data_IF_806937315741
#
_entry.id   IF_806937315741
#
_cell.length_a   1.000
_cell.length_b   1.000
_cell.length_c   1.000
_cell.angle_alpha   90.00
_cell.angle_beta   90.00
_cell.angle_gamma   90.00
#
_symmetry.space_group_name_H-M   'P 1'
#
loop_
_entity.id
_entity.type
_entity.pdbx_description
1 polymer ?
#
# COMPACT_ATOMS: atom_id res chain seq x y z
N UNK A 1 -4.26 -27.08 15.16
CA UNK A 1 -4.97 -25.74 15.62
C UNK A 1 -6.16 -25.18 15.02
N UNK A 2 -7.10 -25.14 15.32
CA UNK A 2 -8.21 -24.52 15.44
C UNK A 2 -8.17 -22.81 15.29
N UNK A 3 -7.96 -22.26 14.33
CA UNK A 3 -8.22 -20.68 14.32
C UNK A 3 -8.41 -20.14 12.79
N UNK A 4 -8.61 -18.69 12.43
CA UNK A 4 -9.40 -18.27 11.01
C UNK A 4 -8.06 -17.35 10.66
N UNK A 5 -7.74 -17.19 9.56
CA UNK A 5 -7.16 -15.88 9.07
C UNK A 5 -7.83 -14.79 9.08
N UNK A 6 -7.12 -13.94 9.19
CA UNK A 6 -7.60 -12.35 9.46
C UNK A 6 -6.92 -11.63 9.31
N UNK A 7 -7.80 -10.50 8.04
CA UNK A 7 -7.15 -9.04 7.72
C UNK A 7 -7.33 -8.21 8.68
N UNK A 8 -5.84 -7.93 9.15
CA UNK A 8 -5.40 -6.41 10.03
C UNK A 8 -5.55 -5.42 9.14
N UNK A 9 -6.18 -4.48 9.18
CA UNK A 9 -6.53 -3.43 8.93
C UNK A 9 -4.82 -2.24 9.34
N UNK A 10 -4.62 -2.35 8.65
CA UNK A 10 -3.30 -1.01 8.72
C UNK A 10 -3.87 0.23 8.49
N UNK A 11 -3.41 1.34 8.85
CA UNK A 11 -3.99 2.81 8.94
C UNK A 11 -3.58 2.86 7.35
N UNK A 12 -4.54 3.58 6.49
CA UNK A 12 -4.22 4.18 4.97
C UNK A 12 -3.67 5.21 5.08
N UNK A 13 -2.42 5.41 5.45
CA UNK A 13 -1.11 6.35 5.02
C UNK A 13 0.06 5.85 3.83
N UNK A 14 0.73 6.74 3.60
CA UNK A 14 1.56 6.41 2.03
C UNK A 14 2.63 5.46 2.88
N UNK A 15 2.38 4.99 3.66
CA UNK A 15 3.68 3.46 4.41
C UNK A 15 3.24 2.39 4.61
N UNK A 16 1.75 1.93 4.08
CA UNK A 16 0.86 1.51 4.67
C UNK A 16 1.67 -0.45 4.46
N UNK A 17 2.57 -0.48 3.27
CA UNK A 17 3.32 -1.78 2.90
C UNK A 17 4.36 -2.10 4.14
N UNK A 18 5.05 -0.63 4.54
CA UNK A 18 6.02 -0.71 5.90
C UNK A 18 5.42 -0.82 7.29
N UNK A 19 4.33 -0.66 7.31
CA UNK A 19 3.53 -1.06 8.24
C UNK A 19 2.67 -2.39 8.54
N UNK A 20 2.44 -2.44 7.45
CA UNK A 20 1.88 -4.03 7.31
C UNK A 20 3.45 -4.76 7.47
N UNK A 21 4.21 -4.95 6.79
CA UNK A 21 5.56 -6.08 6.54
C UNK A 21 5.80 -5.81 8.40
N UNK A 22 5.96 -4.44 9.22
CA UNK A 22 6.42 -4.40 10.35
C UNK A 22 5.20 -4.62 11.87
N UNK A 23 4.14 -4.75 11.35
CA UNK A 23 3.35 -5.48 11.87
C UNK A 23 3.66 -7.49 12.34
N UNK A 24 3.26 -7.88 10.53
CA UNK A 24 3.56 -9.22 10.41
C UNK A 24 4.93 -9.72 11.03
N UNK A 25 5.95 -9.06 11.11
CA UNK A 25 7.31 -8.99 11.64
C UNK A 25 7.66 -8.86 13.13
N UNK A 26 7.01 -8.43 13.48
CA UNK A 26 8.03 -7.92 14.44
C UNK A 26 6.41 -7.40 15.81
N UNK A 27 5.09 -7.69 15.24
CA UNK A 27 3.69 -7.61 16.57
C UNK A 27 3.57 -6.24 16.54
N UNK A 28 3.71 -5.10 16.10
CA UNK A 28 3.59 -3.73 16.30
C UNK A 28 3.12 -2.71 15.23
N UNK A 29 2.08 -2.83 15.65
CA UNK A 29 1.18 -1.36 14.61
C UNK A 29 1.85 -0.45 14.86
N UNK A 30 2.50 0.03 16.22
CA UNK A 30 2.68 1.44 16.61
C UNK A 30 3.97 2.31 16.05
N UNK A 31 4.75 1.07 15.89
CA UNK A 31 5.72 1.07 15.42
C UNK A 31 6.00 2.47 14.14
N UNK A 32 5.30 2.67 13.38
CA UNK A 32 5.27 3.95 12.48
C UNK A 32 4.68 5.44 13.25
N UNK A 33 3.67 5.39 13.92
CA UNK A 33 3.65 6.39 15.09
C UNK A 33 4.17 6.77 16.50
N UNK A 34 4.89 6.21 17.01
CA UNK A 34 5.50 6.20 18.02
C UNK A 34 7.10 6.44 17.43
N UNK A 35 8.08 6.06 16.56
CA UNK A 35 9.03 6.05 15.45
C UNK A 35 8.64 7.22 14.78
N UNK A 36 7.70 7.92 14.52
CA UNK A 36 7.92 9.50 13.70
C UNK A 36 8.73 10.44 14.78
N UNK A 37 8.98 10.27 15.90
CA UNK A 37 9.75 11.11 16.64
C UNK A 37 11.04 10.35 16.93
N UNK A 38 11.02 8.91 16.87
CA UNK A 38 12.34 8.36 16.83
C UNK A 38 12.67 8.04 15.09
N UNK A 39 14.18 8.20 14.81
CA UNK A 39 14.75 7.72 13.90
C UNK A 39 14.26 5.87 12.81
N UNK A 40 13.86 5.40 13.50
CA UNK A 40 13.99 3.97 13.55
C UNK A 40 12.82 3.14 13.36
N UNK A 41 11.35 3.00 13.00
CA UNK A 41 9.93 2.08 11.96
C UNK A 41 9.76 2.62 11.04
N UNK A 42 9.07 3.86 10.57
CA UNK A 42 9.10 3.98 9.15
C UNK A 42 10.39 4.06 8.17
N UNK A 43 10.84 4.98 8.98
CA UNK A 43 12.67 5.24 8.28
C UNK A 43 13.42 3.95 8.19
N UNK A 44 12.96 3.19 8.98
CA UNK A 44 13.80 2.12 9.17
C UNK A 44 14.01 0.87 8.10
N UNK A 45 12.78 0.83 7.86
CA UNK A 45 12.29 -0.01 6.44
C UNK A 45 13.12 0.63 5.23
N UNK A 46 12.74 2.13 5.18
CA UNK A 46 13.17 2.61 3.74
C UNK A 46 14.58 3.05 3.93
N UNK A 47 15.00 3.50 5.28
CA UNK A 47 16.72 2.93 5.38
C UNK A 47 17.06 1.99 4.81
N UNK A 48 17.15 0.57 5.62
CA UNK A 48 17.54 -0.64 5.42
C UNK A 48 17.36 -0.86 3.56
N UNK A 49 16.13 -0.51 2.88
CA UNK A 49 16.31 -0.79 1.25
C UNK A 49 17.07 0.54 0.83
N UNK A 50 17.39 1.72 1.08
CA UNK A 50 18.02 2.26 0.40
C UNK A 50 19.82 2.34 0.80
N UNK A 51 20.00 1.44 2.18
CA UNK A 51 20.92 0.89 2.21
C UNK A 51 21.58 0.01 1.07
N UNK A 52 20.48 -1.00 1.32
CA UNK A 52 20.66 -2.45 0.42
C UNK A 52 20.81 -1.92 -1.02
N UNK A 53 20.02 -0.82 -1.82
CA UNK A 53 19.98 -0.88 -2.56
C UNK A 53 21.66 0.17 -3.40
N UNK A 54 22.12 1.14 -2.20
CA UNK A 54 22.99 1.56 -2.54
C UNK A 54 24.03 0.06 -2.53
N UNK A 55 24.57 -0.39 -1.41
CA UNK A 55 25.11 -1.49 -1.19
C UNK A 55 25.77 -2.52 -2.26
N UNK A 56 24.51 -2.23 -3.50
CA UNK A 56 24.42 -3.24 -4.70
C UNK A 56 24.01 -2.70 -5.81
N UNK A 57 24.99 -1.92 -6.52
CA UNK A 57 23.92 -0.70 -7.81
C UNK A 57 24.26 -1.85 -8.62
N UNK A 58 24.91 -2.79 -8.94
CA UNK A 58 24.97 -3.87 -10.25
C UNK A 58 23.71 -4.53 -10.58
N UNK A 59 23.51 -4.84 -9.28
CA UNK A 59 22.15 -5.75 -9.43
C UNK A 59 20.82 -4.60 -9.21
N UNK A 60 21.18 -3.59 -8.55
CA UNK A 60 20.02 -2.55 -8.47
C UNK A 60 20.55 -0.78 -9.14
N UNK A 61 20.29 -1.90 -10.71
CA UNK A 61 20.72 -1.04 -11.69
C UNK A 61 19.47 -0.30 -12.21
N UNK A 62 20.01 1.15 -12.65
CA UNK A 62 18.71 1.88 -13.91
C UNK A 62 17.42 0.72 -14.20
N UNK A 63 18.17 -0.51 -14.85
CA UNK A 63 17.33 -1.16 -15.18
C UNK A 63 15.95 -1.82 -14.19
N UNK A 64 16.98 -2.40 -13.33
CA UNK A 64 16.24 -2.70 -12.13
C UNK A 64 15.37 -2.16 -11.67
N UNK A 65 15.42 -0.73 -11.48
CA UNK A 65 14.63 0.25 -10.28
C UNK A 65 14.05 1.09 -11.11
N UNK A 66 13.71 1.16 -12.69
CA UNK A 66 13.03 1.89 -13.61
C UNK A 66 13.87 3.64 -13.17
N UNK A 67 14.81 4.10 -12.67
CA UNK A 67 15.38 5.06 -12.21
C UNK A 67 16.96 5.16 -11.98
N UNK A 68 17.69 6.03 -12.02
CA UNK A 68 19.43 5.92 -10.99
C UNK A 68 18.85 5.36 -9.62
N UNK A 69 19.88 4.39 -9.62
CA UNK A 69 19.69 3.76 -7.89
C UNK A 69 20.38 4.83 -7.22
N UNK A 70 21.11 5.84 -7.10
CA UNK A 70 21.25 7.65 -6.30
C UNK A 70 19.63 7.47 -6.22
N UNK A 71 18.97 8.58 -7.27
CA UNK A 71 17.46 9.03 -7.71
C UNK A 71 16.60 8.10 -6.70
N UNK A 72 16.85 6.37 -6.66
CA UNK A 72 15.72 5.67 -6.13
C UNK A 72 16.12 5.49 -4.33
N UNK A 73 17.57 5.62 -4.26
CA UNK A 73 17.09 5.88 -2.62
C UNK A 73 16.83 7.06 -2.51
N UNK A 74 17.04 8.23 -2.73
CA UNK A 74 16.21 9.43 -2.36
C UNK A 74 14.86 9.06 -2.47
N UNK A 75 14.00 8.60 -3.55
CA UNK A 75 13.18 8.47 -3.51
C UNK A 75 12.23 7.46 -2.77
N UNK A 76 12.99 6.63 -2.61
CA UNK A 76 12.08 5.58 -0.98
C UNK A 76 12.54 6.19 -0.04
N UNK A 77 13.57 6.83 0.23
CA UNK A 77 13.04 7.55 1.76
C UNK A 77 12.28 8.63 2.19
N UNK A 78 11.59 8.95 0.85
CA UNK A 78 10.71 10.29 1.08
C UNK A 78 9.08 9.47 1.50
N UNK A 79 8.50 9.67 3.12
CA UNK A 79 7.49 9.30 3.61
C UNK A 79 5.97 9.33 2.42
N UNK A 80 5.93 10.13 1.38
CA UNK A 80 4.80 10.50 0.60
C UNK A 80 5.22 9.34 -0.43
N UNK A 81 6.45 8.24 -0.65
CA UNK A 81 5.96 7.20 -1.85
C UNK A 81 5.89 6.02 -1.11
N UNK A 82 5.19 5.33 -2.17
CA UNK A 82 5.10 3.69 -1.82
C UNK A 82 5.63 2.83 -2.27
N UNK A 83 5.95 1.42 -1.27
CA UNK A 83 6.83 0.55 -1.85
C UNK A 83 6.01 -0.22 -2.37
N UNK A 84 6.60 -1.09 -3.16
CA UNK A 84 6.04 -2.10 -3.80
C UNK A 84 6.59 -3.70 -3.62
N UNK A 85 7.05 -4.28 -5.13
CA UNK A 85 7.36 -5.85 -5.35
C UNK A 85 9.26 -5.61 -4.84
N UNK A 86 10.01 -4.37 -5.38
CA UNK A 86 11.52 -4.39 -5.24
C UNK A 86 11.45 -4.26 -3.34
N UNK A 87 10.78 -3.61 -2.78
CA UNK A 87 10.78 -3.38 -1.62
C UNK A 87 10.38 -4.45 -0.76
N UNK A 88 8.97 -5.27 -0.99
CA UNK A 88 9.11 -7.20 -0.55
C UNK A 88 9.83 -7.20 -0.59
N UNK A 89 10.92 -7.64 -1.83
CA UNK A 89 11.83 -8.59 -2.42
C UNK A 89 12.86 -8.48 -1.18
N UNK A 90 13.65 -6.72 -1.13
CA UNK A 90 14.73 -6.59 0.06
C UNK A 90 14.33 -6.80 1.21
N UNK A 91 13.44 -6.58 1.74
CA UNK A 91 12.57 -7.22 3.44
C UNK A 91 12.81 -8.27 3.71
N UNK A 92 12.12 -9.32 2.51
CA UNK A 92 11.97 -10.54 2.45
C UNK A 92 13.47 -10.84 2.67
N UNK A 93 14.27 -10.38 1.97
CA UNK A 93 15.72 -10.90 2.42
C UNK A 93 16.26 -10.36 3.38
N UNK A 94 16.17 -9.38 4.60
CA UNK A 94 17.01 -8.74 5.20
C UNK A 94 16.26 -9.80 6.56
N UNK A 95 15.04 -9.75 6.69
CA UNK A 95 14.60 -10.42 7.64
C UNK A 95 14.83 -11.55 7.68
N UNK A 96 15.28 -12.38 6.34
CA UNK A 96 15.73 -13.93 6.26
C UNK A 96 14.23 -15.26 6.28
N UNK A 97 13.18 -14.10 5.97
CA UNK A 97 12.13 -15.05 5.66
C UNK A 97 11.16 -14.87 4.19
N UNK A 98 10.40 -15.59 4.00
CA UNK A 98 9.55 -15.05 2.86
C UNK A 98 8.16 -14.29 3.54
N UNK A 99 7.84 -13.71 2.21
CA UNK A 99 6.50 -13.11 2.54
C UNK A 99 5.57 -13.13 0.99
N UNK A 100 4.52 -13.62 1.69
CA UNK A 100 3.47 -14.37 0.54
C UNK A 100 2.26 -12.79 0.73
N UNK A 101 2.43 -12.08 -0.51
CA UNK A 101 1.64 -10.65 -0.82
C UNK A 101 0.26 -11.69 -1.47
N UNK A 102 -0.79 -11.85 -0.84
CA UNK A 102 -1.85 -11.99 -1.93
C UNK A 102 -2.69 -10.80 -2.34
N UNK A 103 -3.05 -10.81 -3.64
CA UNK A 103 -3.65 -9.69 -4.38
C UNK A 103 -5.07 -9.98 -4.61
N UNK A 104 -6.16 -9.63 -4.29
CA UNK A 104 -7.45 -9.97 -4.15
C UNK A 104 -8.05 -9.71 -5.52
N UNK A 105 -7.93 -8.45 -6.27
CA UNK A 105 -8.17 -8.38 -7.62
C UNK A 105 -7.89 -9.90 -8.75
N UNK A 106 -7.15 -10.26 -8.32
CA UNK A 106 -6.39 -11.39 -9.30
C UNK A 106 -6.50 -12.36 -8.51
N UNK A 107 -6.48 -12.71 -7.39
CA UNK A 107 -6.77 -13.96 -6.31
C UNK A 107 -5.03 -14.78 -6.48
N UNK A 108 -4.17 -13.33 -7.02
CA UNK A 108 -2.84 -14.27 -7.01
C UNK A 108 -1.94 -13.99 -5.79
N UNK A 109 -1.05 -15.15 -5.25
CA UNK A 109 -0.18 -14.89 -4.23
C UNK A 109 1.36 -15.10 -5.02
N UNK A 110 1.19 -13.85 -4.34
CA UNK A 110 3.11 -13.34 -4.94
C UNK A 110 4.59 -13.92 -3.73
N UNK A 111 5.04 -14.72 -4.15
CA UNK A 111 5.65 -15.03 -3.41
C UNK A 111 7.12 -14.51 -3.31
N UNK A 112 7.61 -13.66 -1.85
CA UNK A 112 9.03 -13.05 -2.12
C UNK A 112 9.60 -13.78 -1.23
N UNK A 113 11.49 -14.16 -1.66
CA UNK A 113 12.22 -14.86 -1.26
C UNK A 113 12.22 -16.68 -1.21
N UNK A 114 11.59 -16.85 -2.12
CA UNK A 114 11.39 -18.20 -2.38
C UNK A 114 12.40 -19.23 -3.16
N UNK A 115 13.62 -18.49 -3.58
CA UNK A 115 14.64 -19.07 -4.13
C UNK A 115 15.45 -19.10 -3.29
N UNK A 116 15.00 -18.78 -1.97
CA UNK A 116 16.22 -18.53 -0.59
C UNK A 116 15.80 -20.03 0.12
N UNK A 117 15.18 -20.93 -0.03
CA UNK A 117 14.52 -21.64 0.97
C UNK A 117 14.36 -21.51 2.38
N UNK A 118 14.19 -20.59 2.91
CA UNK A 118 13.74 -19.63 3.95
C UNK A 118 12.74 -20.71 4.80
N UNK A 119 12.81 -21.06 6.19
CA UNK A 119 12.04 -21.51 6.92
C UNK A 119 11.19 -20.90 7.04
N UNK A 120 10.50 -20.09 7.03
CA UNK A 120 9.55 -18.90 7.55
C UNK A 120 8.48 -18.10 6.73
N UNK A 121 7.48 -18.02 6.73
CA UNK A 121 6.62 -16.90 5.94
C UNK A 121 5.93 -16.48 6.48
N UNK A 122 5.24 -14.97 6.13
CA UNK A 122 4.58 -14.33 6.49
C UNK A 122 3.36 -13.66 5.63
N UNK A 123 2.44 -13.07 5.69
CA UNK A 123 1.80 -13.03 4.91
C UNK A 123 0.81 -11.30 4.52
N UNK A 124 0.59 -10.96 3.37
CA UNK A 124 -0.13 -10.01 3.31
C UNK A 124 -1.09 -9.78 2.30
N UNK A 125 -1.56 -9.14 2.75
CA UNK A 125 -3.27 -9.00 1.58
C UNK A 125 -2.78 -6.98 0.79
N UNK A 126 -3.32 -7.57 -0.56
CA UNK A 126 -3.17 -6.17 -1.29
C UNK A 126 -4.47 -6.03 -1.90
N UNK A 127 -5.08 -5.18 -1.64
CA UNK A 127 -6.53 -4.53 -2.83
C UNK A 127 -6.16 -3.96 -3.40
N UNK A 128 -5.09 -3.37 -4.39
CA UNK A 128 -4.70 -2.30 -5.74
C UNK A 128 -4.49 -1.37 -5.42
N UNK A 129 -4.36 -0.94 -4.28
CA UNK A 129 -3.30 0.62 -3.38
C UNK A 129 -2.95 0.06 -1.78
N UNK A 130 -3.66 -0.88 -1.42
CA UNK A 130 -3.42 -0.85 -0.33
C UNK A 130 -3.24 -2.26 0.46
N UNK A 131 -1.54 -1.86 1.70
CA UNK A 131 -1.32 -3.22 1.73
C UNK A 131 -1.93 -3.45 3.65
N UNK A 132 -2.17 -4.38 3.51
CA UNK A 132 -2.71 -5.22 5.27
C UNK A 132 -2.13 -6.58 5.27
N UNK A 133 -1.90 -6.68 6.58
CA UNK A 133 -0.99 -8.16 7.34
C UNK A 133 -2.29 -9.02 7.51
N UNK A 134 -1.93 -10.18 7.25
CA UNK A 134 -2.84 -11.37 7.90
C UNK A 134 -2.10 -12.15 8.34
N UNK A 135 -2.99 -12.30 9.82
CA UNK A 135 -2.51 -12.86 10.72
C UNK A 135 -3.33 -14.63 10.90
N UNK A 136 -3.15 -15.62 11.72
CA UNK A 136 -3.86 -16.76 12.25
C UNK A 136 -4.58 -16.22 13.81
N UNK A 137 -5.50 -16.04 13.94
CA UNK A 137 -6.20 -15.93 15.09
C UNK A 137 -7.29 -16.72 15.54
N UNK A 138 -7.17 -16.70 16.65
CA UNK A 138 -8.24 -17.90 17.45
C UNK A 138 -9.77 -17.71 17.07
N UNK A 139 -10.12 -16.64 16.47
CA UNK A 139 -11.44 -16.11 16.38
C UNK A 139 -11.25 -14.87 15.48
N UNK A 140 -12.46 -14.62 14.73
CA UNK A 140 -12.49 -13.18 13.87
C UNK A 140 -12.67 -12.02 15.37
N UNK A 141 -11.77 -10.95 15.23
CA UNK A 141 -12.28 -9.90 16.33
C UNK A 141 -11.57 -10.36 17.68
N UNK A 142 -11.00 -11.55 17.60
CA UNK A 142 -10.03 -11.41 18.87
C UNK A 142 -8.72 -10.67 18.99
N UNK A 143 -8.28 -10.64 20.15
CA UNK A 143 -7.07 -9.47 20.38
C UNK A 143 -6.12 -9.98 19.77
N UNK A 144 -5.10 -8.76 19.20
CA UNK A 144 -4.20 -9.18 18.61
C UNK A 144 -2.88 -10.00 18.96
N UNK A 145 -2.47 -9.94 20.02
CA UNK A 145 -2.04 -10.56 21.37
C UNK A 145 -1.84 -11.59 20.68
N UNK A 146 -2.65 -12.31 20.23
CA UNK A 146 -3.30 -13.53 19.79
C UNK A 146 -3.13 -14.06 18.47
N UNK A 147 -2.61 -13.53 17.92
CA UNK A 147 -2.73 -13.65 16.69
C UNK A 147 -0.84 -14.42 16.40
N UNK A 148 -0.88 -15.06 15.44
CA UNK A 148 0.57 -15.98 14.69
C UNK A 148 0.19 -14.92 13.38
N UNK A 149 1.50 -14.40 12.83
CA UNK A 149 1.84 -13.73 11.87
C UNK A 149 3.21 -14.60 11.23
N UNK A 150 3.89 -15.24 11.84
CA UNK A 150 4.67 -16.04 11.28
C UNK A 150 4.44 -17.50 11.29
N UNK A 151 4.32 -17.92 9.99
CA UNK A 151 4.56 -19.16 9.50
C UNK A 151 5.99 -20.34 9.26
N UNK A 152 5.62 -21.46 9.90
CA UNK A 152 6.90 -22.22 9.64
C UNK A 152 6.30 -22.82 7.85
N UNK A 153 7.43 -22.70 7.01
CA UNK A 153 7.44 -23.55 6.12
C UNK A 153 8.07 -24.86 5.64
N UNK A 154 6.70 -26.06 5.15
CA UNK A 154 7.01 -27.35 5.35
C UNK A 154 8.00 -27.85 4.01
N UNK A 155 8.58 -28.68 4.27
CA UNK A 155 8.96 -29.40 3.65
C UNK A 155 8.41 -29.34 1.78
N UNK A 156 7.10 -29.41 1.50
CA UNK A 156 6.50 -28.83 0.71
C UNK A 156 5.99 -27.71 -0.03
N UNK A 157 6.94 -26.54 0.83
CA UNK A 157 6.66 -24.90 0.55
C UNK A 157 5.86 -24.79 0.86
N UNK A 158 4.66 -25.48 1.44
CA UNK A 158 3.32 -24.72 1.78
C UNK A 158 3.48 -24.19 3.64
N UNK A 159 2.60 -23.37 4.11
CA UNK A 159 2.88 -22.91 5.13
C UNK A 159 1.26 -23.91 6.40
N UNK A 160 0.83 -25.30 5.43
CA UNK A 160 -0.06 -25.93 5.90
C UNK A 160 -1.28 -25.21 6.15
N UNK A 161 -2.76 -25.23 6.79
CA UNK A 161 -3.84 -24.86 6.49
C UNK A 161 -4.21 -23.71 6.60
N UNK A 162 -3.12 -22.82 7.51
CA UNK A 162 -2.97 -21.19 7.31
C UNK A 162 -3.11 -20.86 5.62
N UNK A 163 -2.24 -21.12 4.60
CA UNK A 163 -2.34 -21.10 2.91
C UNK A 163 -3.61 -21.12 2.45
N UNK A 164 -4.55 -22.25 3.05
CA UNK A 164 -5.87 -22.24 2.22
C UNK A 164 -6.56 -21.37 2.68
N UNK A 165 -6.73 -20.93 4.36
CA UNK A 165 -7.49 -20.25 5.03
C UNK A 165 -7.55 -18.53 4.18
N UNK A 166 -6.23 -18.18 4.21
CA UNK A 166 -5.82 -16.71 3.38
C UNK A 166 -6.69 -17.14 2.02
N UNK A 167 -6.01 -17.81 1.14
CA UNK A 167 -6.80 -17.82 0.01
C UNK A 167 -8.46 -17.89 0.15
N UNK A 168 -9.21 -18.75 0.98
CA UNK A 168 -10.56 -18.08 1.01
C UNK A 168 -10.96 -17.19 1.26
N UNK A 169 -10.11 -16.22 2.28
CA UNK A 169 -10.57 -14.97 2.63
C UNK A 169 -10.09 -13.93 1.58
N UNK A 170 -9.16 -14.37 0.52
CA UNK A 170 -9.01 -13.33 -0.36
C UNK A 170 -9.64 -13.96 -1.75
N UNK A 171 -10.11 -14.96 -1.86
CA UNK A 171 -11.24 -15.17 -2.89
C UNK A 171 -12.10 -14.98 -2.77
N UNK A 172 -13.17 -14.25 -0.65
CA UNK A 172 -14.76 -13.82 -0.51
C UNK A 172 -14.21 -12.72 -0.49
N UNK A 173 -13.35 -11.78 -0.44
CA UNK A 173 -12.89 -10.44 -0.25
C UNK A 173 -13.10 -9.92 -2.74
N UNK A 174 -12.67 -11.29 -3.08
CA UNK A 174 -12.67 -11.03 -3.99
C UNK A 174 -13.96 -10.70 -5.06
N UNK A 175 -15.12 -11.83 -4.00
CA UNK A 175 -15.99 -11.98 -4.55
C UNK A 175 -17.14 -10.49 -4.28
N UNK A 176 -16.73 -10.21 -3.06
CA UNK A 176 -17.27 -8.79 -2.38
C UNK A 176 -16.72 -7.37 -3.27
N UNK A 177 -15.78 -7.67 -3.99
CA UNK A 177 -14.96 -6.67 -5.11
C UNK A 177 -14.58 -5.71 -3.93
N UNK A 178 -13.61 -6.22 -2.92
CA UNK A 178 -13.33 -5.75 -1.76
C UNK A 178 -12.10 -4.92 -2.36
N UNK A 179 -11.84 -4.47 -3.51
CA UNK A 179 -10.45 -3.59 -4.27
C UNK A 179 -10.72 -3.32 -4.79
N UNK A 180 -9.54 -2.43 -5.59
CA UNK A 180 -9.33 -0.86 -6.35
C UNK A 180 -8.47 -1.59 -8.01
N UNK A 181 -9.77 -1.40 -8.63
CA UNK A 181 -8.89 -1.88 -10.15
C UNK A 181 -7.97 -0.85 -10.28
N UNK A 182 -7.12 -0.52 -10.20
CA UNK A 182 -6.26 0.30 -10.72
C UNK A 182 -6.42 0.73 -12.58
N UNK A 183 -6.82 0.04 -12.91
CA UNK A 183 -6.49 -0.10 -14.17
C UNK A 183 -7.82 0.21 -15.00
N UNK A 184 -8.69 -0.10 -14.42
CA UNK A 184 -10.44 0.19 -14.87
C UNK A 184 -10.62 0.87 -14.33
N UNK A 185 -10.63 1.53 -12.74
CA UNK A 185 -11.74 2.46 -12.06
C UNK A 185 -11.54 3.71 -12.75
N UNK A 186 -12.66 4.24 -12.39
CA UNK A 186 -13.53 5.42 -13.01
C UNK A 186 -13.91 6.50 -11.84
N UNK A 187 -12.94 7.31 -11.81
CA UNK A 187 -13.43 8.24 -10.61
C UNK A 187 -14.36 9.63 -11.42
N UNK A 188 -15.04 9.95 -10.79
CA UNK A 188 -15.84 10.89 -11.01
C UNK A 188 -15.43 12.28 -10.34
N UNK A 189 -15.35 13.68 -11.02
CA UNK A 189 -15.07 14.63 -10.44
C UNK A 189 -16.55 15.50 -9.93
N UNK A 190 -16.51 15.36 -8.21
CA UNK A 190 -17.94 15.99 -7.38
C UNK A 190 -18.11 17.17 -7.78
N UNK A 191 -17.58 17.89 -8.88
CA UNK A 191 -17.52 19.40 -9.26
C UNK A 191 -17.87 19.52 -10.61
N UNK A 192 -17.43 18.83 -11.74
CA UNK A 192 -17.38 18.64 -12.48
C UNK A 192 -18.44 17.81 -13.63
N UNK A 193 -18.27 16.93 -13.17
CA UNK A 193 -18.69 15.41 -13.31
C UNK A 193 -18.40 14.44 -14.27
N UNK A 194 -17.30 14.98 -14.93
CA UNK A 194 -16.47 14.34 -15.95
C UNK A 194 -15.64 13.19 -15.38
N UNK A 195 -16.02 11.98 -15.40
CA UNK A 195 -15.52 10.56 -15.45
C UNK A 195 -13.80 10.89 -15.97
N UNK A 196 -12.62 10.05 -15.41
CA UNK A 196 -12.04 9.97 -16.05
C UNK A 196 -11.24 8.53 -15.64
N UNK A 197 -10.52 7.64 -16.26
CA UNK A 197 -10.43 6.30 -16.08
C UNK A 197 -9.10 5.72 -16.31
N UNK A 198 -8.58 5.06 -14.92
CA UNK A 198 -7.39 4.38 -15.11
C UNK A 198 -6.97 5.31 -14.48
N UNK A 199 -5.19 4.97 -14.69
CA UNK A 199 -4.10 5.81 -14.42
C UNK A 199 -3.86 7.25 -14.66
N UNK A 200 -4.42 7.96 -15.95
CA UNK A 200 -4.56 9.39 -16.16
C UNK A 200 -5.35 10.18 -15.09
N UNK A 201 -6.04 9.53 -14.32
CA UNK A 201 -6.73 10.07 -12.60
C UNK A 201 -5.29 10.54 -11.89
N UNK A 202 -4.53 10.14 -11.96
CA UNK A 202 -3.28 10.71 -10.83
C UNK A 202 -2.58 11.59 -11.39
N UNK A 203 -2.45 11.53 -12.94
CA UNK A 203 -1.58 12.60 -14.15
C UNK A 203 -2.50 14.64 -13.75
N UNK A 204 -3.47 14.48 -13.02
CA UNK A 204 -4.04 15.84 -12.90
C UNK A 204 -3.60 16.71 -11.65
N UNK A 205 -2.46 15.70 -11.11
CA UNK A 205 -1.34 16.55 -10.00
C UNK A 205 -0.34 17.00 -10.20
N UNK A 206 -0.24 16.91 -11.40
CA UNK A 206 1.56 17.31 -11.72
C UNK A 206 1.32 18.40 -13.18
N UNK A 207 0.07 18.57 -13.21
CA UNK A 207 0.00 19.52 -14.57
C UNK A 207 0.21 20.91 -14.05
N UNK A 208 0.55 21.34 -12.91
CA UNK A 208 0.84 22.38 -12.13
C UNK A 208 1.99 23.33 -11.93
N UNK A 209 3.13 22.31 -12.25
CA UNK A 209 4.12 22.50 -12.45
C UNK A 209 5.52 23.26 -13.52
N UNK A 210 4.96 23.79 -14.57
CA UNK A 210 4.95 24.31 -15.72
C UNK A 210 4.34 25.06 -16.86
N UNK A 211 3.84 26.47 -15.91
CA UNK A 211 3.73 27.21 -16.78
C UNK A 211 4.88 28.61 -16.25
N UNK A 212 5.94 29.05 -16.84
CA UNK A 212 6.48 30.39 -16.91
C UNK A 212 5.56 31.85 -16.91
N UNK A 213 5.48 32.91 -16.54
CA UNK A 213 4.87 33.89 -16.29
C UNK A 213 5.23 34.62 -17.57
N UNK A 214 4.45 34.79 -18.68
CA UNK A 214 4.63 34.81 -19.83
C UNK A 214 2.94 36.33 -20.29
N UNK A 215 3.10 37.33 -20.27
CA UNK A 215 2.50 38.62 -20.74
C UNK A 215 1.65 37.87 -21.35
N UNK A 216 -0.10 38.82 -21.34
CA UNK A 216 -1.13 39.46 -22.08
C UNK A 216 -0.92 38.96 -23.69
N UNK A 217 -1.74 37.90 -24.10
CA UNK A 217 -2.82 38.28 -25.55
C UNK A 217 -3.75 37.40 -25.83
N UNK A 218 -4.76 38.47 -25.90
CA UNK A 218 -6.37 37.87 -26.45
C UNK A 218 -6.60 36.38 -27.40
N UNK A 219 -6.90 35.49 -26.62
CA UNK A 219 -7.42 34.45 -27.53
C UNK A 219 -8.73 33.76 -26.98
N UNK A 220 -9.78 33.58 -27.31
CA UNK A 220 -11.30 33.13 -27.29
C UNK A 220 -11.52 32.42 -26.34
N UNK A 221 -12.04 32.73 -25.50
CA UNK A 221 -13.14 32.62 -23.99
C UNK A 221 -14.03 31.54 -23.99
N UNK A 222 -13.74 30.40 -24.55
CA UNK A 222 -14.99 29.12 -23.91
C UNK A 222 -14.37 28.17 -23.29
N UNK A 223 -12.89 27.58 -24.11
CA UNK A 223 -12.25 26.33 -23.91
C UNK A 223 -11.55 26.30 -22.16
N UNK A 224 -10.86 27.94 -22.05
CA UNK A 224 -10.21 28.31 -20.67
C UNK A 224 -11.07 27.40 -19.49
N UNK A 225 -12.01 28.17 -19.51
CA UNK A 225 -12.96 27.94 -17.86
C UNK A 225 -12.71 26.28 -17.85
N UNK A 226 -12.96 25.65 -18.78
CA UNK A 226 -13.01 24.13 -18.76
C UNK A 226 -12.22 23.52 -18.04
N UNK A 227 -10.66 23.38 -18.48
CA UNK A 227 -9.96 23.27 -17.90
C UNK A 227 -9.18 23.37 -16.19
N UNK A 228 -9.96 24.72 -15.85
CA UNK A 228 -9.34 25.13 -14.88
C UNK A 228 -10.26 24.49 -13.66
N UNK A 229 -11.61 24.11 -13.73
CA UNK A 229 -12.18 23.04 -12.96
C UNK A 229 -11.55 22.17 -12.06
N UNK A 230 -10.68 21.60 -12.79
CA UNK A 230 -9.77 20.34 -12.21
C UNK A 230 -8.14 20.93 -11.61
N UNK A 231 -7.96 21.81 -12.06
CA UNK A 231 -6.82 22.75 -11.13
C UNK A 231 -7.04 23.48 -9.97
N UNK A 232 -7.99 23.33 -9.58
CA UNK A 232 -8.03 24.41 -7.88
C UNK A 232 -8.28 23.70 -6.69
N UNK A 233 -7.15 23.95 -5.39
CA UNK A 233 -7.77 23.47 -4.13
C UNK A 233 -7.74 22.05 -3.93
N UNK A 234 -7.05 21.67 -3.46
CA UNK A 234 -7.01 20.81 -2.23
C UNK A 234 -6.28 21.86 -1.15
N UNK A 235 -6.75 22.66 -0.48
CA UNK A 235 -6.38 23.10 1.04
C UNK A 235 -6.78 22.06 1.28
N UNK A 236 -6.14 20.93 2.45
CA UNK A 236 -6.78 20.57 3.63
C UNK A 236 -7.98 20.63 4.18
N UNK A 237 -8.31 19.47 4.57
CA UNK A 237 -10.21 19.78 5.19
C UNK A 237 -9.73 18.60 6.08
N UNK A 238 -9.29 19.28 7.62
CA UNK A 238 -8.87 18.45 8.66
C UNK A 238 -10.68 18.60 8.98
N UNK A 239 -11.43 17.36 9.70
CA UNK A 239 -12.41 17.32 10.15
C UNK A 239 -12.02 17.02 11.78
N UNK A 240 -11.76 17.38 12.89
CA UNK A 240 -11.86 17.15 13.98
C UNK A 240 -13.47 17.49 14.62
N UNK A 241 -14.53 16.88 15.00
CA UNK A 241 -15.41 16.66 16.29
C UNK A 241 -15.47 15.94 17.07
N UNK A 242 -14.82 16.15 18.26
CA UNK A 242 -15.35 15.62 19.26
C UNK A 242 -16.71 16.29 19.76
N UNK A 243 -17.50 15.19 20.04
CA UNK A 243 -18.71 15.22 21.13
C UNK A 243 -19.24 13.61 20.71
N UNK A 244 -19.09 13.16 22.06
CA UNK A 244 -20.31 11.60 22.31
C UNK A 244 -20.46 10.67 21.55
N UNK A 245 -19.39 9.43 22.43
CA UNK A 245 -19.98 8.53 22.59
C UNK A 245 -21.13 7.64 21.71
N UNK A 246 -20.73 7.48 20.86
CA UNK A 246 -21.51 6.35 19.41
C UNK A 246 -20.74 6.51 18.48
N UNK A 247 -19.65 5.60 18.04
CA UNK A 247 -19.50 5.23 16.57
C UNK A 247 -20.41 4.90 15.58
N UNK A 248 -21.03 6.02 14.52
CA UNK A 248 -21.83 5.64 14.30
C UNK A 248 -20.84 5.62 12.27
N UNK A 249 -21.22 4.73 11.36
CA UNK A 249 -20.82 4.85 10.22
C UNK A 249 -21.39 5.59 9.63
N UNK A 250 -21.28 6.71 8.71
CA UNK A 250 -22.09 7.48 7.73
C UNK A 250 -21.09 7.17 6.75
N UNK A 251 -21.30 6.44 5.96
CA UNK A 251 -21.18 6.14 4.87
C UNK A 251 -21.21 7.00 3.89
N UNK A 252 -20.43 8.03 3.09
CA UNK A 252 -20.24 8.91 2.25
C UNK A 252 -20.42 7.87 0.82
N UNK A 253 -21.73 8.53 -0.32
CA UNK A 253 -21.86 7.78 -0.95
C UNK A 253 -20.96 7.97 -2.25
N UNK A 254 -20.48 7.30 -2.26
CA UNK A 254 -19.50 6.89 -3.78
C UNK A 254 -20.55 6.19 -4.61
N UNK A 255 -21.35 7.03 -5.00
CA UNK A 255 -22.21 6.41 -6.37
C UNK A 255 -21.04 6.00 -7.35
N UNK A 256 -20.93 4.60 -7.34
CA UNK A 256 -20.52 3.56 -8.72
C UNK A 256 -21.78 3.90 -9.57
N UNK A 257 -21.35 4.14 -10.75
CA UNK A 257 -22.00 4.15 -11.80
C UNK A 257 -20.98 2.67 -12.04
#
# INVERSE_FOLDING_TARGET
MDGVVVRRVIPSDNSCLFNAVGYVMEHNRNKASELRQLPFSSPLCSKVIAATVAGDPEKFNEVFLGKPNEAYCAWILDPEKWGGAIELSILSEYYGREIAAYDIQTTRCDLYGQEKNYSERAMLIYDGLHYDALAMSPAEGAPEEFDQTIFPVNHDRSIGPAEGLALNLVREAQRKRSYTDTANFTLRCGVCQIGVIGQQARLLRLWNMRKPLATSTSKNTNDSTRSDCCAVNLTIIWFQLIFSSRWIWLALHCITV
#
